data_IF_222686420159
#
_entry.id   IF_222686420159
#
_cell.length_a   1.000
_cell.length_b   1.000
_cell.length_c   1.000
_cell.angle_alpha   90.00
_cell.angle_beta   90.00
_cell.angle_gamma   90.00
#
_symmetry.space_group_name_H-M   'P 1'
#
loop_
_entity.id
_entity.type
_entity.pdbx_description
1 polymer ?
#
# COMPACT_ATOMS: atom_id res chain seq x y z
N UNK A 1 -35.04 -10.28 1.79
CA UNK A 1 -34.55 -9.20 1.17
C UNK A 1 -33.62 -9.71 0.19
N UNK A 2 -33.50 -9.85 -0.97
CA UNK A 2 -32.68 -10.44 -1.99
C UNK A 2 -31.80 -9.53 -2.74
N UNK A 3 -30.50 -9.64 -2.67
CA UNK A 3 -29.29 -11.01 -3.08
C UNK A 3 -29.65 -11.62 -4.26
N UNK A 4 -30.92 -10.53 -5.16
CA UNK A 4 -30.71 -10.99 -6.48
C UNK A 4 -29.52 -9.98 -6.82
N UNK A 5 -28.58 -10.75 -7.57
CA UNK A 5 -27.48 -9.97 -8.45
C UNK A 5 -26.26 -8.87 -8.22
N UNK A 6 -25.63 -9.98 -6.68
CA UNK A 6 -24.11 -9.99 -6.97
C UNK A 6 -24.04 -10.35 -8.53
N UNK A 7 -23.37 -9.16 -8.79
CA UNK A 7 -22.47 -8.61 -10.32
C UNK A 7 -21.79 -9.77 -10.16
N UNK A 8 -21.80 -10.51 -10.93
CA UNK A 8 -21.60 -11.95 -11.45
C UNK A 8 -19.96 -11.73 -11.42
N UNK A 9 -18.83 -11.94 -10.44
CA UNK A 9 -17.77 -11.88 -10.13
C UNK A 9 -17.05 -12.79 -11.11
N UNK A 10 -17.27 -11.98 -12.00
CA UNK A 10 -16.53 -11.98 -13.79
C UNK A 10 -14.62 -11.38 -13.18
N UNK A 11 -13.69 -12.01 -13.56
CA UNK A 11 -12.50 -11.68 -13.63
C UNK A 11 -12.38 -10.70 -14.07
N UNK A 12 -11.67 -9.45 -13.75
CA UNK A 12 -11.14 -8.32 -14.26
C UNK A 12 -11.14 -8.36 -15.34
N UNK A 13 -11.11 -7.62 -16.18
CA UNK A 13 -10.46 -8.24 -17.52
C UNK A 13 -9.70 -6.87 -17.80
N UNK A 14 -8.07 -7.28 -18.41
CA UNK A 14 -7.44 -6.30 -18.84
C UNK A 14 -7.33 -5.67 -20.66
N UNK A 15 -7.47 -4.79 -20.85
CA UNK A 15 -7.61 -4.15 -22.08
C UNK A 15 -6.28 -3.65 -22.09
N UNK A 16 -5.13 -4.02 -23.32
CA UNK A 16 -4.18 -3.10 -23.84
C UNK A 16 -4.51 -2.69 -24.88
N UNK A 17 -5.16 -1.60 -25.13
CA UNK A 17 -6.02 -0.79 -26.36
C UNK A 17 -4.56 -0.66 -26.90
N UNK A 18 -3.48 -0.39 -26.76
CA UNK A 18 -2.11 -0.02 -27.61
C UNK A 18 -2.02 -1.31 -28.38
N UNK A 19 -1.81 -2.25 -27.88
CA UNK A 19 -1.47 -3.83 -29.16
C UNK A 19 -2.66 -3.94 -29.16
N UNK A 20 -3.84 -3.59 -29.37
CA UNK A 20 -5.19 -4.32 -29.53
C UNK A 20 -5.92 -2.31 -30.24
N UNK A 21 -5.50 -1.58 -31.18
CA UNK A 21 -6.04 -0.66 -31.83
C UNK A 21 -7.54 -0.23 -32.11
N UNK A 22 -7.54 -2.36 -33.04
CA UNK A 22 -8.89 -2.58 -33.25
C UNK A 22 -10.14 -2.33 -32.35
N UNK A 23 -9.85 -2.49 -30.91
CA UNK A 23 -11.23 -2.15 -29.73
C UNK A 23 -11.56 -0.35 -29.73
N UNK A 24 -10.72 0.05 -30.32
CA UNK A 24 -10.83 1.65 -30.03
C UNK A 24 -11.68 2.17 -31.86
N UNK A 25 -12.09 1.04 -32.65
CA UNK A 25 -12.52 1.39 -33.60
C UNK A 25 -14.42 1.51 -33.17
N UNK A 26 -14.73 2.68 -33.53
CA UNK A 26 -15.94 3.39 -33.36
C UNK A 26 -16.22 4.42 -31.72
N UNK A 27 -15.28 5.28 -31.53
CA UNK A 27 -15.76 5.78 -30.27
C UNK A 27 -15.51 7.46 -30.88
N UNK A 28 -16.54 8.13 -31.08
CA UNK A 28 -16.40 9.67 -30.93
C UNK A 28 -16.15 10.37 -29.58
N UNK A 29 -15.04 11.15 -29.84
CA UNK A 29 -14.62 12.18 -28.73
C UNK A 29 -13.46 11.25 -27.64
N UNK A 30 -13.24 9.87 -28.00
CA UNK A 30 -11.90 9.75 -27.15
C UNK A 30 -10.70 9.66 -28.23
N UNK A 31 -9.29 9.61 -27.78
CA UNK A 31 -8.20 9.78 -28.70
C UNK A 31 -8.28 8.55 -29.58
N UNK A 32 -8.30 8.46 -30.93
CA UNK A 32 -7.64 7.42 -31.57
C UNK A 32 -6.39 6.87 -31.60
N UNK A 33 -5.91 5.75 -31.45
CA UNK A 33 -4.80 5.46 -31.61
C UNK A 33 -3.46 5.33 -32.46
N UNK A 34 -4.00 6.34 -33.28
CA UNK A 34 -3.02 6.22 -34.56
C UNK A 34 -2.20 7.38 -34.72
N UNK A 35 -1.91 8.54 -33.39
CA UNK A 35 -0.66 9.25 -33.41
C UNK A 35 -0.67 9.59 -32.07
N UNK A 36 1.02 9.51 -31.84
CA UNK A 36 1.75 10.15 -30.58
C UNK A 36 0.75 10.09 -29.47
N UNK A 37 0.60 9.28 -28.37
CA UNK A 37 -0.57 9.79 -27.30
C UNK A 37 -0.13 10.86 -26.24
N UNK A 38 -1.16 11.90 -27.03
CA UNK A 38 -1.19 13.31 -26.52
C UNK A 38 -2.62 13.79 -25.65
N UNK A 39 -3.41 12.81 -26.56
CA UNK A 39 -4.84 13.28 -25.74
C UNK A 39 -5.05 11.76 -24.88
N UNK A 40 -5.03 12.29 -23.67
CA UNK A 40 -5.96 10.92 -23.22
C UNK A 40 -7.39 11.27 -22.29
N UNK A 41 -8.05 10.14 -21.72
CA UNK A 41 -9.33 10.72 -21.62
C UNK A 41 -8.96 11.36 -20.14
N UNK A 42 -10.26 12.16 -20.65
CA UNK A 42 -10.67 13.19 -19.30
C UNK A 42 -10.90 12.27 -18.24
N UNK A 43 -11.15 12.58 -16.96
CA UNK A 43 -11.54 12.27 -15.66
C UNK A 43 -13.45 12.26 -16.50
N UNK A 44 -13.83 11.20 -16.26
CA UNK A 44 -15.48 10.72 -16.10
C UNK A 44 -15.69 11.09 -17.49
N UNK A 45 -15.02 10.70 -18.59
CA UNK A 45 -15.26 9.87 -19.71
C UNK A 45 -16.19 9.09 -20.15
N UNK A 46 -17.48 9.37 -20.46
CA UNK A 46 -18.00 8.01 -20.65
C UNK A 46 -17.85 7.15 -22.18
N UNK A 47 -18.46 5.70 -21.45
CA UNK A 47 -17.87 4.58 -22.72
C UNK A 47 -18.63 4.28 -23.50
N UNK A 48 -18.97 4.51 -24.47
CA UNK A 48 -19.79 3.64 -25.30
C UNK A 48 -20.30 2.40 -24.97
N UNK A 49 -22.09 2.50 -24.92
CA UNK A 49 -22.53 1.21 -24.83
C UNK A 49 -22.16 0.03 -25.45
N UNK A 50 -21.85 0.20 -26.69
CA UNK A 50 -21.68 -0.96 -27.82
C UNK A 50 -19.95 -1.46 -27.43
N UNK A 51 -19.15 -0.94 -26.21
CA UNK A 51 -18.09 -1.93 -25.72
C UNK A 51 -18.37 -3.26 -24.78
N UNK A 52 -18.07 -3.98 -25.30
CA UNK A 52 -18.63 -5.24 -24.04
C UNK A 52 -17.17 -5.18 -22.89
N UNK A 53 -17.47 -3.98 -22.30
CA UNK A 53 -16.51 -3.37 -20.91
C UNK A 53 -17.65 -4.06 -19.67
N UNK A 54 -16.78 -4.24 -18.91
CA UNK A 54 -17.84 -4.32 -16.90
C UNK A 54 -17.33 -3.52 -16.52
N UNK A 55 -18.04 -3.04 -15.12
CA UNK A 55 -17.50 -2.21 -13.76
C UNK A 55 -16.39 -3.12 -13.27
N UNK A 56 -15.42 -2.34 -13.34
CA UNK A 56 -13.83 -2.87 -12.50
C UNK A 56 -13.03 -3.20 -13.42
N UNK A 57 -13.14 -3.60 -14.79
CA UNK A 57 -12.17 -3.54 -15.57
C UNK A 57 -11.34 -2.71 -16.01
N UNK A 58 -10.23 -2.90 -16.64
CA UNK A 58 -9.22 -2.23 -16.82
C UNK A 58 -8.69 -2.01 -18.19
N UNK A 59 -8.66 -0.34 -18.39
CA UNK A 59 -8.25 -0.24 -20.08
C UNK A 59 -7.10 0.79 -20.20
N UNK A 60 -6.24 0.38 -20.55
CA UNK A 60 -4.67 1.09 -20.67
C UNK A 60 -4.44 0.97 -22.24
N UNK A 61 -4.31 2.89 -22.14
CA UNK A 61 -3.76 3.34 -22.82
C UNK A 61 -2.26 3.74 -22.94
N UNK A 62 -1.14 3.41 -22.13
CA UNK A 62 0.06 3.20 -22.37
C UNK A 62 0.80 1.36 -22.71
N UNK A 63 2.17 1.72 -23.66
CA UNK A 63 2.45 0.62 -23.73
C UNK A 63 3.19 -0.24 -22.21
N UNK A 64 2.20 -0.87 -21.14
CA UNK A 64 2.99 -2.04 -20.24
C UNK A 64 3.01 -0.76 -19.12
N UNK A 65 2.63 0.27 -18.85
CA UNK A 65 2.65 1.08 -18.09
C UNK A 65 1.43 1.47 -17.32
N UNK A 66 0.74 1.32 -15.96
CA UNK A 66 -0.48 1.81 -15.34
C UNK A 66 -0.71 3.04 -15.20
N UNK A 67 0.27 4.29 -15.55
CA UNK A 67 0.45 5.75 -15.46
C UNK A 67 -0.74 5.90 -16.25
N UNK A 68 -1.40 5.37 -17.57
CA UNK A 68 -2.22 5.80 -18.15
C UNK A 68 -3.67 4.59 -18.21
N UNK A 69 -3.62 3.52 -17.38
CA UNK A 69 -4.38 3.09 -17.13
C UNK A 69 -5.74 3.23 -16.25
N UNK A 70 -6.87 3.45 -16.79
CA UNK A 70 -8.59 3.53 -16.31
C UNK A 70 -9.15 2.50 -15.76
N UNK A 71 -10.03 2.30 -14.93
CA UNK A 71 -10.74 1.75 -14.23
C UNK A 71 -12.53 2.00 -15.01
N UNK A 72 -13.08 1.13 -15.26
CA UNK A 72 -14.78 1.61 -15.59
C UNK A 72 -15.08 1.36 -14.26
N UNK A 73 -16.35 2.32 -14.34
CA UNK A 73 -16.54 2.80 -13.04
C UNK A 73 -18.20 2.24 -13.15
N UNK A 74 -19.28 1.84 -12.38
CA UNK A 74 -20.47 1.16 -12.44
C UNK A 74 -21.31 2.22 -13.88
N UNK A 75 -21.40 3.53 -13.50
CA UNK A 75 -21.82 4.47 -14.75
C UNK A 75 -21.33 4.32 -15.97
N UNK A 76 -20.57 3.47 -16.17
CA UNK A 76 -19.72 3.48 -17.46
C UNK A 76 -19.06 4.56 -17.59
N UNK A 77 -18.50 5.52 -16.87
CA UNK A 77 -17.14 6.71 -17.19
C UNK A 77 -15.99 5.75 -16.43
N UNK A 78 -14.92 6.53 -16.71
CA UNK A 78 -13.97 6.07 -16.61
C UNK A 78 -12.95 6.57 -15.36
N UNK A 79 -12.71 6.11 -14.20
CA UNK A 79 -11.79 6.45 -12.93
C UNK A 79 -10.34 6.30 -13.65
N UNK A 80 -9.29 7.71 -13.30
CA UNK A 80 -8.14 7.01 -13.89
C UNK A 80 -7.78 6.55 -12.39
N UNK A 81 -6.64 5.59 -13.04
CA UNK A 81 -5.55 5.23 -11.85
C UNK A 81 -5.03 6.01 -10.60
N UNK A 82 -5.27 5.73 -9.80
CA UNK A 82 -5.00 7.38 -8.89
C UNK A 82 -3.23 6.73 -8.32
N UNK A 83 -2.70 5.88 -8.70
CA UNK A 83 -1.29 5.76 -8.65
C UNK A 83 -0.67 6.19 -6.74
N UNK A 84 -1.15 5.17 -5.72
CA UNK A 84 -0.78 5.98 -4.72
C UNK A 84 0.48 6.26 -4.18
N UNK A 85 1.48 5.70 -5.35
CA UNK A 85 2.86 5.95 -5.18
C UNK A 85 3.25 7.06 -6.00
N UNK A 86 2.81 7.44 -7.16
CA UNK A 86 3.52 8.38 -7.53
C UNK A 86 4.61 7.85 -8.17
N UNK A 87 4.22 6.71 -8.71
CA UNK A 87 5.57 6.54 -9.43
C UNK A 87 5.43 5.42 -11.03
N UNK A 88 3.80 5.61 -11.17
CA UNK A 88 3.19 5.28 -11.85
C UNK A 88 2.47 3.72 -12.22
N UNK A 89 2.56 3.19 -10.78
CA UNK A 89 2.34 1.50 -10.40
C UNK A 89 0.78 1.96 -10.33
N UNK A 90 0.14 0.64 -10.71
CA UNK A 90 -0.96 0.26 -10.69
C UNK A 90 -1.32 0.02 -9.67
N UNK A 91 -2.76 1.18 -8.76
CA UNK A 91 -3.17 0.90 -7.14
C UNK A 91 -4.57 0.61 -7.90
N UNK A 92 -5.15 -0.28 -7.56
CA UNK A 92 -6.85 -0.92 -7.48
C UNK A 92 -7.67 -0.07 -6.32
N UNK A 93 -8.09 0.81 -6.44
CA UNK A 93 -9.19 1.57 -5.18
C UNK A 93 -9.60 0.82 -4.72
N UNK A 94 -10.22 1.21 -3.84
CA UNK A 94 -11.32 0.78 -3.12
C UNK A 94 -12.62 0.87 -3.39
N UNK A 95 -13.22 2.02 -4.02
CA UNK A 95 -14.49 2.17 -4.78
C UNK A 95 -14.48 1.17 -6.01
N UNK A 96 -13.24 0.53 -6.28
CA UNK A 96 -13.75 -0.88 -7.44
C UNK A 96 -13.91 -1.49 -6.67
N UNK A 97 -13.59 -1.80 -5.13
CA UNK A 97 -13.12 -3.43 -4.61
C UNK A 97 -14.34 -3.48 -3.62
N UNK A 98 -14.90 -2.25 -3.04
CA UNK A 98 -15.52 -2.32 -1.83
C UNK A 98 -16.84 -3.43 -1.72
N UNK A 99 -17.23 -3.98 -2.87
CA UNK A 99 -18.20 -4.75 -3.53
C UNK A 99 -18.07 -5.94 -3.68
N UNK A 100 -16.48 -6.53 -3.90
CA UNK A 100 -15.76 -7.51 -4.33
C UNK A 100 -15.66 -8.72 -2.64
N UNK A 101 -15.75 -9.37 -3.01
CA UNK A 101 -15.62 -10.60 -1.87
C UNK A 101 -13.78 -11.02 -1.65
N UNK A 102 -13.03 -11.38 -2.78
CA UNK A 102 -11.99 -11.61 -3.13
C UNK A 102 -11.17 -10.50 -3.87
N UNK A 103 -10.52 -9.35 -3.45
CA UNK A 103 -9.96 -8.77 -4.35
C UNK A 103 -8.82 -8.62 -5.25
N UNK A 104 -8.37 -9.97 -4.62
CA UNK A 104 -7.35 -10.49 -5.71
C UNK A 104 -7.37 -11.41 -6.63
N UNK A 105 -7.91 -12.54 -6.34
CA UNK A 105 -8.97 -13.34 -7.43
C UNK A 105 -9.44 -12.43 -7.91
N UNK A 106 -10.44 -11.59 -7.86
CA UNK A 106 -11.15 -10.83 -9.23
C UNK A 106 -9.78 -10.28 -9.72
N UNK A 107 -8.99 -9.32 -9.57
CA UNK A 107 -8.42 -9.02 -10.40
C UNK A 107 -6.71 -9.70 -10.73
N UNK A 108 -6.52 -11.00 -10.59
CA UNK A 108 -5.53 -12.08 -10.54
C UNK A 108 -5.03 -11.94 -12.33
N UNK A 109 -6.15 -12.25 -13.09
CA UNK A 109 -5.93 -11.54 -14.78
C UNK A 109 -4.78 -10.29 -14.63
N UNK A 110 -5.77 -9.07 -14.45
CA UNK A 110 -4.94 -7.92 -14.30
C UNK A 110 -3.68 -8.24 -13.80
N UNK A 111 -3.43 -8.40 -12.50
CA UNK A 111 -1.92 -8.62 -12.15
C UNK A 111 -0.85 -9.12 -12.72
N UNK A 112 -1.72 -10.50 -13.57
CA UNK A 112 -0.60 -11.47 -13.90
C UNK A 112 -0.37 -10.66 -15.32
N UNK A 113 -1.37 -10.25 -16.44
CA UNK A 113 -1.30 -9.96 -17.40
C UNK A 113 -0.33 -8.39 -17.87
N UNK A 114 -0.32 -7.71 -16.67
CA UNK A 114 0.90 -6.31 -16.20
C UNK A 114 1.46 -6.72 -16.17
N UNK A 115 1.89 -7.73 -15.09
CA UNK A 115 3.07 -8.03 -14.43
C UNK A 115 2.92 -7.69 -12.77
N UNK A 116 3.38 -8.30 -11.94
CA UNK A 116 2.71 -8.68 -10.75
C UNK A 116 3.94 -7.35 -10.33
N UNK A 117 5.03 -7.14 -10.57
CA UNK A 117 5.99 -5.62 -10.66
C UNK A 117 5.53 -4.69 -10.80
N UNK A 118 4.30 -4.48 -11.60
CA UNK A 118 3.63 -3.04 -11.85
C UNK A 118 2.46 -2.64 -10.90
N UNK A 119 2.17 -3.91 -10.04
CA UNK A 119 0.48 -3.27 -9.38
C UNK A 119 1.63 -3.13 -7.78
N UNK A 120 0.99 -1.68 -7.71
CA UNK A 120 1.88 -1.44 -6.35
C UNK A 120 0.84 -1.87 -4.84
N UNK A 121 -0.68 -1.26 -5.57
CA UNK A 121 -1.44 -1.98 -4.10
C UNK A 121 -3.13 -2.13 -4.50
N UNK A 122 -3.61 -2.67 -3.82
CA UNK A 122 -5.14 -3.33 -4.08
C UNK A 122 -5.26 -2.65 -2.66
N UNK A 123 -6.31 -1.74 -2.75
CA UNK A 123 -7.04 -1.57 -1.55
C UNK A 123 -8.27 -2.57 -1.52
N UNK A 124 -8.64 -2.91 -0.18
CA UNK A 124 -9.45 -3.96 0.22
C UNK A 124 -10.37 -3.60 0.97
N UNK A 125 -11.78 -4.53 0.73
CA UNK A 125 -12.96 -4.06 2.18
C UNK A 125 -11.81 -4.86 3.22
N UNK A 126 -12.86 -4.57 4.70
CA UNK A 126 -11.91 -5.46 5.71
C UNK A 126 -12.31 -6.81 5.65
N UNK A 127 -13.43 -7.61 5.17
CA UNK A 127 -13.78 -8.59 5.25
C UNK A 127 -13.63 -9.46 3.99
N UNK A 128 -12.62 -8.82 3.27
CA UNK A 128 -12.33 -9.39 2.25
C UNK A 128 -11.44 -11.18 2.32
N UNK A 129 -11.84 -11.98 1.53
CA UNK A 129 -11.34 -12.97 1.74
C UNK A 129 -10.15 -13.84 2.29
N UNK A 130 -9.28 -12.69 1.09
CA UNK A 130 -7.96 -12.82 1.71
C UNK A 130 -7.38 -12.18 2.56
N UNK A 131 -7.78 -11.49 3.54
CA UNK A 131 -7.18 -10.70 4.45
C UNK A 131 -7.94 -11.61 5.57
N UNK A 132 -9.22 -12.31 5.38
CA UNK A 132 -9.61 -13.15 6.57
C UNK A 132 -8.92 -14.27 6.52
N UNK A 133 -8.50 -14.62 5.30
CA UNK A 133 -7.50 -16.38 5.01
C UNK A 133 -6.17 -15.88 6.03
N UNK A 134 -5.61 -14.99 5.49
CA UNK A 134 -4.24 -14.99 6.04
C UNK A 134 -3.87 -14.11 7.12
N UNK A 135 -4.80 -13.58 8.19
CA UNK A 135 -4.44 -12.97 9.36
C UNK A 135 -5.71 -13.10 10.19
N UNK A 136 -7.05 -12.79 9.80
CA UNK A 136 -7.85 -13.77 10.42
C UNK A 136 -8.90 -12.55 10.44
N UNK A 137 -10.53 -12.64 11.06
CA UNK A 137 -11.37 -12.11 11.02
C UNK A 137 -10.92 -10.43 11.47
N UNK A 138 -10.97 -9.40 10.68
CA UNK A 138 -10.69 -8.25 11.54
C UNK A 138 -12.13 -7.78 12.27
N UNK A 139 -11.53 -6.90 13.68
CA UNK A 139 -12.42 -6.48 14.72
C UNK A 139 -12.63 -5.55 14.53
N UNK A 140 -14.02 -6.14 14.55
CA UNK A 140 -15.60 -5.01 14.32
C UNK A 140 -14.97 -3.60 14.77
N UNK A 141 -14.62 -3.17 15.65
CA UNK A 141 -13.96 -1.79 16.21
C UNK A 141 -12.92 -1.11 15.23
N UNK A 142 -12.24 -1.66 14.03
CA UNK A 142 -10.91 -1.52 13.27
C UNK A 142 -12.59 -1.26 12.49
N UNK A 143 -13.46 -1.83 12.14
CA UNK A 143 -14.39 -1.51 11.01
C UNK A 143 -15.07 -0.49 10.85
N UNK A 144 -15.75 0.07 12.22
CA UNK A 144 -16.29 0.99 12.68
C UNK A 144 -15.72 2.44 12.20
N UNK A 145 -14.53 2.26 12.61
CA UNK A 145 -13.48 3.46 12.61
C UNK A 145 -12.86 3.42 11.01
N UNK A 146 -13.55 3.00 9.89
CA UNK A 146 -12.97 2.55 8.63
C UNK A 146 -11.58 2.78 8.86
N UNK A 147 -11.03 1.74 9.25
CA UNK A 147 -9.48 1.38 8.48
C UNK A 147 -9.79 0.61 7.34
N UNK A 148 -8.45 1.64 6.52
CA UNK A 148 -8.12 1.16 5.11
C UNK A 148 -6.97 -0.18 5.36
N UNK A 149 -7.27 -1.16 4.46
CA UNK A 149 -6.49 -2.55 4.32
C UNK A 149 -5.74 -1.92 3.07
N UNK A 150 -4.72 -1.77 2.69
CA UNK A 150 -4.01 -2.10 1.02
C UNK A 150 -3.07 -3.35 1.33
N UNK A 151 -3.20 -4.03 0.09
CA UNK A 151 -2.07 -4.85 -0.03
C UNK A 151 -1.18 -4.76 -1.12
N UNK A 152 0.23 -4.72 -1.06
CA UNK A 152 1.12 -4.93 -2.09
C UNK A 152 1.37 -5.98 -2.30
N UNK A 153 1.06 -6.72 -3.44
CA UNK A 153 1.13 -8.13 -3.92
C UNK A 153 3.20 -8.27 -4.78
N UNK A 154 3.27 -7.29 -4.86
CA UNK A 154 5.03 -7.30 -4.67
C UNK A 154 5.74 -7.58 -3.52
N UNK A 155 6.03 -6.78 -2.41
CA UNK A 155 6.55 -7.08 -1.24
C UNK A 155 5.65 -7.76 -0.51
N UNK A 156 4.60 -8.43 -0.69
CA UNK A 156 3.49 -9.35 0.06
C UNK A 156 3.32 -8.44 1.67
N UNK A 157 3.07 -7.17 1.47
CA UNK A 157 2.43 -6.34 2.99
C UNK A 157 1.43 -5.99 3.01
N UNK A 158 0.19 -6.04 4.03
CA UNK A 158 -0.48 -5.75 4.49
C UNK A 158 -0.86 -4.10 5.03
N UNK A 159 -0.78 -3.11 4.41
CA UNK A 159 -0.46 -2.05 5.02
C UNK A 159 -2.07 -1.83 5.59
N UNK A 160 -2.26 -1.47 6.80
CA UNK A 160 -2.83 -0.95 7.78
C UNK A 160 -3.10 0.75 7.90
N UNK A 161 -3.77 1.59 7.26
CA UNK A 161 -3.82 3.08 7.35
C UNK A 161 -5.46 3.23 8.50
N UNK A 162 -5.10 4.14 9.23
CA UNK A 162 -6.07 4.77 10.44
C UNK A 162 -6.14 6.41 9.80
N UNK A 163 -7.20 6.53 8.82
CA UNK A 163 -7.18 7.63 8.39
C UNK A 163 -7.36 8.91 8.86
N UNK A 164 -8.03 8.93 10.28
CA UNK A 164 -7.90 10.04 10.69
C UNK A 164 -6.82 10.57 11.61
N UNK A 165 -6.13 9.78 11.82
CA UNK A 165 -4.33 9.63 12.48
C UNK A 165 -3.28 10.03 12.01
N UNK A 166 -3.34 10.27 10.48
CA UNK A 166 -2.17 9.36 9.77
C UNK A 166 -1.38 8.71 10.28
N UNK A 167 -1.71 7.46 10.78
CA UNK A 167 -1.09 6.59 11.03
C UNK A 167 -1.41 5.52 10.27
N UNK A 168 0.06 4.40 9.79
CA UNK A 168 0.06 3.26 9.35
C UNK A 168 1.18 2.29 9.67
N UNK A 169 1.03 1.17 9.23
CA UNK A 169 1.88 0.13 9.49
C UNK A 169 1.62 -0.77 8.34
N UNK A 170 2.84 -1.45 8.21
CA UNK A 170 3.17 -2.72 7.15
C UNK A 170 2.91 -3.89 8.02
N UNK A 171 2.25 -4.99 7.56
CA UNK A 171 2.49 -6.20 8.14
C UNK A 171 2.51 -7.36 7.24
N UNK A 172 3.64 -8.24 7.43
CA UNK A 172 3.94 -9.06 6.77
C UNK A 172 3.11 -9.97 6.54
N UNK A 173 2.97 -11.09 5.09
CA UNK A 173 1.84 -11.90 5.05
C UNK A 173 2.94 -13.29 5.45
N UNK A 174 1.93 -13.94 5.96
CA UNK A 174 2.75 -15.13 7.16
C UNK A 174 3.39 -15.06 7.82
N UNK A 175 4.03 -13.75 8.57
CA UNK A 175 4.40 -13.46 9.72
C UNK A 175 4.17 -12.81 10.39
N UNK A 176 2.84 -12.31 10.47
CA UNK A 176 2.32 -11.58 11.36
C UNK A 176 0.53 -12.13 12.06
N UNK A 177 -0.12 -12.13 12.29
CA UNK A 177 -1.42 -11.85 12.92
C UNK A 177 -2.46 -11.27 12.75
N UNK A 178 -3.64 -11.42 12.76
CA UNK A 178 -4.59 -10.32 13.41
C UNK A 178 -4.27 -9.60 14.34
N UNK A 179 -4.18 -10.53 15.79
CA UNK A 179 -4.06 -9.65 17.30
C UNK A 179 -3.03 -9.26 16.87
N UNK A 180 -1.79 -9.25 16.45
CA UNK A 180 -0.48 -8.49 16.12
C UNK A 180 -1.12 -6.99 15.63
N UNK A 181 -1.76 -6.86 14.60
CA UNK A 181 -2.43 -6.40 13.89
C UNK A 181 -3.31 -5.26 14.54
N UNK A 182 -4.13 -5.82 15.46
CA UNK A 182 -5.29 -5.99 16.25
C UNK A 182 -4.61 -4.64 17.87
N UNK A 183 -3.33 -5.52 18.09
CA UNK A 183 -2.48 -4.81 19.02
C UNK A 183 -1.92 -3.32 18.74
N UNK A 184 -1.60 -3.23 17.90
CA UNK A 184 -0.89 -2.53 17.11
C UNK A 184 -1.99 -0.94 17.24
N UNK A 185 -3.21 -1.81 16.18
CA UNK A 185 -4.05 -0.61 15.94
C UNK A 185 -4.49 -0.16 17.22
N UNK A 186 -4.82 -0.95 19.01
CA UNK A 186 -5.23 -0.58 19.69
C UNK A 186 -3.82 0.65 20.31
N UNK A 187 -3.00 0.04 20.65
CA UNK A 187 -1.60 1.16 20.78
C UNK A 187 -1.87 2.80 20.00
N UNK A 188 -1.63 2.47 18.51
CA UNK A 188 -2.32 3.59 17.72
C UNK A 188 -2.80 4.85 18.23
N UNK A 189 -3.82 4.09 18.85
CA UNK A 189 -5.15 5.20 19.65
C UNK A 189 -4.71 5.59 20.84
N UNK A 190 -3.64 5.27 21.29
CA UNK A 190 -2.76 5.93 22.56
C UNK A 190 -2.11 6.85 22.59
N UNK A 191 -1.68 7.79 23.94
CA UNK A 191 -0.70 8.64 23.51
C UNK A 191 0.18 8.10 23.19
N UNK A 192 0.64 8.87 22.38
CA UNK A 192 1.97 9.10 21.35
C UNK A 192 3.04 9.26 21.92
N UNK A 193 4.41 8.62 21.72
CA UNK A 193 6.07 9.29 21.71
C UNK A 193 6.43 8.38 20.77
N UNK A 194 7.48 9.72 20.06
CA UNK A 194 8.46 9.25 18.93
C UNK A 194 9.91 9.98 19.46
N UNK A 195 10.90 9.10 19.19
CA UNK A 195 12.73 9.23 18.92
C UNK A 195 12.77 9.16 17.86
N UNK A 196 13.86 9.85 17.41
CA UNK A 196 14.61 9.74 16.64
C UNK A 196 16.20 8.78 16.77
N UNK A 197 16.54 8.41 15.71
CA UNK A 197 18.20 7.46 15.74
C UNK A 197 18.59 8.20 14.67
N UNK A 198 19.56 8.99 15.21
CA UNK A 198 20.59 9.16 13.75
C UNK A 198 21.72 8.40 14.21
N UNK A 199 22.22 8.02 12.41
CA UNK A 199 23.87 6.97 12.41
C UNK A 199 24.39 8.08 11.38
N UNK A 200 25.88 7.69 11.34
CA UNK A 200 26.66 8.30 10.37
C UNK A 200 28.02 6.95 10.58
N UNK A 201 27.88 6.13 9.66
CA UNK A 201 28.98 4.96 9.50
C UNK A 201 29.86 4.93 8.88
N UNK A 202 30.95 4.80 8.69
CA UNK A 202 32.29 5.05 7.82
C UNK A 202 32.83 4.05 8.15
N UNK A 203 33.57 3.30 7.20
CA UNK A 203 34.51 2.46 7.08
C UNK A 203 34.39 0.89 8.17
N UNK A 204 35.27 0.36 9.18
CA UNK A 204 34.56 -0.61 10.32
C UNK A 204 33.61 -0.56 10.37
N UNK A 205 32.80 0.80 10.87
CA UNK A 205 31.24 1.08 11.70
C UNK A 205 30.70 0.58 10.21
N UNK A 206 30.83 0.57 9.08
CA UNK A 206 29.67 0.09 8.52
C UNK A 206 29.84 -0.96 7.76
N UNK A 207 30.95 -1.30 7.98
CA UNK A 207 30.70 -2.84 7.86
C UNK A 207 29.88 -3.78 8.92
N UNK A 208 30.31 -3.53 10.21
CA UNK A 208 29.49 -4.03 11.10
C UNK A 208 28.24 -3.88 10.93
N UNK A 209 27.53 -2.64 10.63
CA UNK A 209 26.38 -1.80 10.61
C UNK A 209 25.80 -2.68 8.84
N UNK A 210 26.38 -3.08 7.84
CA UNK A 210 26.11 -3.98 7.12
C UNK A 210 25.73 -5.42 7.37
N UNK A 211 26.66 -5.95 7.93
CA UNK A 211 26.52 -7.31 8.66
C UNK A 211 25.56 -7.79 9.37
N UNK A 212 25.45 -6.46 10.35
CA UNK A 212 24.09 -6.82 11.33
C UNK A 212 23.08 -6.61 10.31
N UNK A 213 22.79 -5.51 9.98
CA UNK A 213 21.56 -5.41 8.87
C UNK A 213 20.80 -6.21 7.89
N UNK A 214 22.04 -6.71 7.06
CA UNK A 214 21.72 -8.42 6.26
C UNK A 214 21.46 -9.52 7.02
N UNK A 215 21.32 -9.71 8.34
CA UNK A 215 21.04 -10.80 9.19
C UNK A 215 19.93 -10.50 10.04
N UNK A 216 18.99 -9.26 10.12
CA UNK A 216 18.65 -8.49 11.01
C UNK A 216 17.90 -7.22 10.12
N UNK A 217 17.33 -7.60 9.15
CA UNK A 217 17.23 -6.73 8.26
C UNK A 217 15.66 -5.95 8.90
N UNK A 218 15.05 -6.98 9.92
CA UNK A 218 13.45 -5.65 10.47
C UNK A 218 13.63 -6.23 12.05
N UNK A 219 14.63 -6.71 12.12
CA UNK A 219 14.70 -6.90 13.72
C UNK A 219 14.93 -6.13 15.01
N UNK A 220 14.56 -5.09 15.43
CA UNK A 220 14.65 -3.89 16.29
C UNK A 220 13.71 -4.77 17.41
N UNK A 221 13.07 -5.93 17.59
CA UNK A 221 12.50 -6.23 18.74
C UNK A 221 11.64 -4.82 19.17
N UNK A 222 11.01 -4.16 18.29
CA UNK A 222 10.60 -2.99 19.09
C UNK A 222 9.06 -4.08 20.20
N UNK A 223 8.33 -3.29 21.03
CA UNK A 223 7.41 -3.69 21.46
C UNK A 223 6.31 -4.01 20.60
N UNK A 224 4.67 -4.27 20.04
CA UNK A 224 4.22 -4.41 19.15
C UNK A 224 3.48 -3.37 18.88
N UNK A 225 3.19 -1.99 20.03
CA UNK A 225 2.31 -0.94 19.75
C UNK A 225 3.51 0.17 18.40
N UNK A 226 4.95 -0.17 18.88
CA UNK A 226 5.64 0.98 17.83
C UNK A 226 6.34 -0.04 16.75
N UNK A 227 6.38 1.97 15.43
CA UNK A 227 6.88 1.08 14.27
C UNK A 227 8.18 2.31 14.25
N UNK A 228 8.96 1.38 13.09
CA UNK A 228 9.94 2.43 12.71
C UNK A 228 9.71 2.94 11.44
N UNK A 229 10.24 3.81 10.75
CA UNK A 229 10.19 4.51 9.49
C UNK A 229 10.86 5.06 9.06
N UNK A 230 11.66 5.01 7.90
CA UNK A 230 13.14 5.50 7.03
C UNK A 230 12.94 6.53 7.48
N UNK A 231 14.00 7.86 8.08
CA UNK A 231 13.95 9.12 7.81
C UNK A 231 14.82 9.31 6.17
N UNK A 232 15.62 10.29 6.27
CA UNK A 232 16.51 10.40 5.12
C UNK A 232 17.54 9.64 5.02
N UNK A 233 17.81 9.07 3.93
CA UNK A 233 19.34 8.08 4.34
C UNK A 233 20.16 8.80 3.21
N UNK A 234 21.48 8.30 3.68
CA UNK A 234 22.56 8.30 1.99
C UNK A 234 23.35 7.39 2.05
N UNK A 235 23.54 6.68 1.37
CA UNK A 235 24.57 5.50 0.92
C UNK A 235 25.83 5.39 0.35
N UNK A 236 27.08 5.01 0.58
CA UNK A 236 27.92 5.82 -0.83
C UNK A 236 28.38 3.73 -0.46
N UNK A 237 29.72 4.10 -1.31
CA UNK A 237 30.06 2.87 -1.21
C UNK A 237 30.88 2.20 0.25
N UNK A 238 31.15 2.88 1.13
CA UNK A 238 32.36 2.76 1.97
C UNK A 238 31.81 2.97 3.77
N UNK A 239 30.43 3.80 3.45
CA UNK A 239 29.65 4.82 4.30
C UNK A 239 27.89 4.56 4.37
N UNK A 240 27.04 5.00 5.17
CA UNK A 240 25.60 5.17 5.42
C UNK A 240 25.69 5.91 6.47
N UNK A 241 25.06 6.87 6.33
CA UNK A 241 24.56 7.65 7.30
C UNK A 241 23.00 8.26 7.00
N UNK A 242 22.28 8.23 7.86
CA UNK A 242 20.71 8.74 7.70
C UNK A 242 20.16 8.41 9.36
N UNK A 243 19.18 8.71 9.24
CA UNK A 243 17.86 8.40 10.69
C UNK A 243 16.68 7.13 9.78
N UNK A 244 16.47 6.75 11.49
CA UNK A 244 15.80 5.80 11.54
C UNK A 244 14.61 7.02 12.60
N UNK A 245 13.14 6.91 12.40
CA UNK A 245 11.76 7.52 13.07
C UNK A 245 11.39 6.52 14.01
N UNK A 246 11.58 6.61 15.09
CA UNK A 246 10.75 5.57 15.88
C UNK A 246 9.16 5.99 16.64
N UNK A 247 8.03 5.54 16.80
CA UNK A 247 6.58 5.83 17.16
C UNK A 247 6.13 4.81 17.86
N UNK A 248 5.16 5.08 19.28
CA UNK A 248 4.21 4.47 19.49
C UNK A 248 3.48 4.56 21.22
N UNK A 249 3.21 3.44 21.53
CA UNK A 249 2.33 4.00 22.50
C UNK A 249 3.46 4.13 23.61
N UNK A 250 3.51 5.48 24.40
CA UNK A 250 4.19 6.42 25.12
C UNK A 250 4.68 5.07 26.70
N UNK A 251 3.69 4.52 26.66
CA UNK A 251 4.00 3.81 28.09
C UNK A 251 4.92 2.78 27.75
N UNK A 252 5.27 2.42 26.70
CA UNK A 252 6.85 1.37 26.42
C UNK A 252 7.82 2.07 25.44
N UNK A 253 7.66 3.45 25.92
CA UNK A 253 8.34 4.63 25.37
C UNK A 253 10.59 3.57 25.85
N UNK A 254 10.03 3.69 27.23
CA UNK A 254 12.00 3.12 27.69
C UNK A 254 12.38 1.41 27.44
N UNK A 255 11.45 0.58 26.80
CA UNK A 255 11.21 -0.95 26.60
C UNK A 255 11.94 -0.18 25.06
N UNK A 256 11.06 0.66 24.29
CA UNK A 256 11.66 0.54 22.91
C UNK A 256 13.28 1.19 22.70
N UNK A 257 13.57 2.52 23.26
CA UNK A 257 14.56 3.00 23.60
C UNK A 257 15.63 1.99 23.91
N UNK A 258 15.30 0.56 24.93
CA UNK A 258 16.25 -0.20 25.35
C UNK A 258 16.55 -1.03 24.21
N UNK A 259 15.26 -1.57 23.67
CA UNK A 259 15.74 -2.30 22.47
C UNK A 259 16.16 -1.68 20.78
N UNK A 260 16.43 -0.83 20.74
CA UNK A 260 17.15 0.08 19.89
C UNK A 260 18.55 0.14 20.47
N UNK A 261 18.92 0.53 21.57
CA UNK A 261 20.23 0.83 22.09
C UNK A 261 20.89 -1.21 21.88
N UNK A 262 19.91 -2.04 22.30
CA UNK A 262 20.70 -3.33 22.33
C UNK A 262 21.10 -3.68 20.87
N UNK A 263 20.11 -3.40 20.02
CA UNK A 263 20.59 -3.45 18.33
C UNK A 263 21.65 -2.85 18.18
N UNK A 264 22.19 -1.26 18.47
CA UNK A 264 23.01 -1.06 17.97
C UNK A 264 24.50 -1.05 19.30
N UNK A 265 24.34 -1.85 20.02
CA UNK A 265 25.61 -1.78 21.25
C UNK A 265 26.76 -1.81 20.69
N UNK A 266 26.81 -2.15 19.29
CA UNK A 266 28.31 -2.11 18.93
C UNK A 266 28.87 -1.08 17.94
N UNK A 267 27.25 -0.13 18.03
CA UNK A 267 27.83 0.97 16.59
C UNK A 267 27.58 2.16 17.60
N UNK A 268 28.25 3.24 17.46
CA UNK A 268 27.59 5.03 17.26
C UNK A 268 26.42 5.58 16.82
N UNK A 269 25.78 5.77 17.69
CA UNK A 269 24.47 6.50 17.22
C UNK A 269 24.03 7.18 18.39
N UNK A 270 23.18 8.62 17.60
CA UNK A 270 22.96 9.41 18.43
C UNK A 270 21.22 9.32 18.10
N UNK A 271 20.56 9.23 20.08
CA UNK A 271 19.18 9.39 19.80
C UNK A 271 18.31 10.18 20.70
N UNK A 272 17.52 10.81 19.99
CA UNK A 272 16.70 12.62 20.28
C UNK A 272 15.66 12.15 20.26
N UNK A 273 14.88 12.81 21.32
CA UNK A 273 12.98 12.80 22.00
C UNK A 273 12.82 13.81 20.76
N UNK A 274 11.92 13.72 20.09
CA UNK A 274 11.00 14.41 19.15
C UNK A 274 10.20 14.58 19.93
N UNK A 275 10.22 16.18 20.12
CA UNK A 275 9.06 16.64 20.70
C UNK A 275 7.59 16.35 20.85
N UNK A 276 6.53 16.49 21.27
CA UNK A 276 4.99 15.91 21.36
C UNK A 276 4.71 16.77 19.83
N UNK A 277 3.74 15.84 19.12
CA UNK A 277 2.62 16.25 18.33
C UNK A 277 1.07 15.88 19.14
N UNK A 278 0.98 16.40 19.91
CA UNK A 278 -0.85 15.96 20.77
C UNK A 278 -1.78 15.91 19.71
N UNK A 279 -2.08 14.67 19.65
CA UNK A 279 -2.97 14.14 18.67
C UNK A 279 -4.01 14.47 19.46
N UNK A 280 -4.75 15.67 19.22
CA UNK A 280 -6.20 15.85 19.92
C UNK A 280 -7.43 15.00 19.25
N UNK A 281 -7.59 14.20 19.58
CA UNK A 281 -9.08 13.18 19.30
C UNK A 281 -10.11 14.03 19.43
N UNK A 282 -10.58 14.94 18.07
CA UNK A 282 -11.88 15.12 18.26
C UNK A 282 -12.94 14.15 18.17
#
# INVERSE_FOLDING_TARGET
MALADILHDRTARYFDLVNNPELLKGIDGLPIADSDFKDFPAKGTKIPDNWDVSFGDVLNWSKGRPTEAYFVMEDRTLLKNPDRTGSGYLTIPFIITKNTRNALLKYEYVINGIGKDYVSTVEMHPDDVFIVKNWGQVPSEMHSRNVEFIYDPLEEFLYVNIPYTSKSKEFKLGSTTMKDIETWFSGALETQASFRVKYDFSGPQFQKYHDLYRLHEEDFSLPKTWSAEPGTTHVGHDFCRGEWIFHGDHKHLHEAKKNIQDFYKDLVIGIEDIPHTTVSIV
#
